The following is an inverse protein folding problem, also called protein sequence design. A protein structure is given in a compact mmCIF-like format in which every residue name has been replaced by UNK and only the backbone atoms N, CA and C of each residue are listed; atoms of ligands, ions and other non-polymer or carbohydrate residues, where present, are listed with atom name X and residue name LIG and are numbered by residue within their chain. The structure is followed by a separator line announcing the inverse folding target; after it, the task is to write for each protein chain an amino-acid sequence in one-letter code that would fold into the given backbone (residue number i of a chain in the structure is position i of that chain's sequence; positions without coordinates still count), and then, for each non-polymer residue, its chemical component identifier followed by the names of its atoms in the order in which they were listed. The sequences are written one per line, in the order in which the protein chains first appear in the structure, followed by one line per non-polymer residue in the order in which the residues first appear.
data_IF_475487620386
#
_entry.id   IF_475487620386
#
_cell.length_a   1.000
_cell.length_b   1.000
_cell.length_c   1.000
_cell.angle_alpha   90.00
_cell.angle_beta   90.00
_cell.angle_gamma   90.00
#
_symmetry.space_group_name_H-M   'P 1'
#
loop_
_entity.id
_entity.type
_entity.pdbx_description
1 polymer ?
#
# COMPACT_ATOMS: atom_id res chain seq x y z
N UNK A 1 20.75 23.00 -26.47
CA UNK A 1 19.19 23.41 -26.31
C UNK A 1 18.72 22.02 -25.21
N UNK A 2 18.93 21.06 -25.78
CA UNK A 2 17.77 20.06 -24.68
C UNK A 2 18.02 19.77 -23.64
N UNK A 3 19.15 20.33 -22.69
CA UNK A 3 19.75 19.84 -21.47
C UNK A 3 18.79 20.96 -20.93
N UNK A 4 18.69 22.05 -21.22
CA UNK A 4 18.04 23.35 -20.55
C UNK A 4 16.64 22.94 -20.26
N UNK A 5 16.11 22.45 -21.37
CA UNK A 5 14.38 21.98 -20.87
C UNK A 5 14.19 20.75 -19.97
N UNK A 6 15.18 19.49 -20.07
CA UNK A 6 15.20 18.92 -18.92
C UNK A 6 15.44 18.84 -17.36
N UNK A 7 16.31 20.11 -17.49
CA UNK A 7 16.11 20.29 -15.63
C UNK A 7 14.90 21.48 -15.24
N UNK A 8 14.25 22.04 -16.17
CA UNK A 8 13.27 22.54 -15.75
C UNK A 8 11.89 21.85 -15.53
N UNK A 9 11.75 20.65 -16.39
CA UNK A 9 10.60 19.81 -15.88
C UNK A 9 11.15 18.92 -14.15
N UNK A 10 11.93 18.61 -14.14
CA UNK A 10 12.29 18.35 -12.83
C UNK A 10 11.93 19.20 -11.74
N UNK A 11 12.45 20.19 -12.12
CA UNK A 11 12.38 21.34 -10.96
C UNK A 11 11.05 21.86 -11.17
N UNK A 12 10.06 21.72 -12.01
CA UNK A 12 8.78 21.87 -11.75
C UNK A 12 8.39 20.93 -10.86
N UNK A 13 8.42 19.25 -11.23
CA UNK A 13 7.88 18.38 -10.52
C UNK A 13 8.32 18.22 -9.03
N UNK A 14 9.50 18.80 -9.30
CA UNK A 14 9.65 18.85 -7.24
C UNK A 14 9.35 20.41 -6.39
N UNK A 15 9.21 21.09 -7.95
CA UNK A 15 7.91 22.60 -6.84
C UNK A 15 6.77 22.08 -6.80
N UNK A 16 5.87 21.30 -7.45
CA UNK A 16 4.69 20.82 -7.50
C UNK A 16 4.87 20.10 -6.45
N UNK A 17 5.39 19.30 -5.99
CA UNK A 17 5.36 18.33 -4.92
C UNK A 17 5.88 19.60 -3.95
N UNK A 18 6.29 20.14 -3.97
CA UNK A 18 6.72 21.10 -2.50
C UNK A 18 5.13 22.07 -2.07
N UNK A 19 4.60 22.50 -3.40
CA UNK A 19 3.10 23.10 -3.24
C UNK A 19 2.07 22.10 -2.62
N UNK A 20 2.17 20.75 -2.66
CA UNK A 20 1.66 20.01 -2.32
C UNK A 20 0.77 19.43 -3.49
N UNK A 21 0.44 19.49 -4.70
CA UNK A 21 0.07 18.99 -5.73
C UNK A 21 1.13 17.85 -6.67
N UNK A 22 0.98 16.60 -5.87
CA UNK A 22 1.29 15.35 -6.74
C UNK A 22 1.18 15.17 -7.58
N UNK A 23 -0.41 15.08 -8.31
CA UNK A 23 -0.70 15.04 -9.60
C UNK A 23 -0.15 15.68 -10.66
N UNK A 24 -0.18 16.89 -10.33
CA UNK A 24 0.92 18.34 -11.81
C UNK A 24 2.09 17.33 -11.48
N UNK A 25 2.70 17.35 -10.61
CA UNK A 25 4.19 16.63 -10.71
C UNK A 25 4.47 15.37 -11.23
N UNK A 26 3.25 14.85 -11.30
CA UNK A 26 3.24 13.58 -11.90
C UNK A 26 3.36 13.28 -13.29
N UNK A 27 2.43 14.33 -14.07
CA UNK A 27 2.52 14.64 -15.48
C UNK A 27 3.61 15.23 -15.92
N UNK A 28 4.06 16.55 -15.11
CA UNK A 28 5.47 16.68 -15.83
C UNK A 28 6.45 16.00 -15.40
N UNK A 29 6.67 14.83 -14.25
CA UNK A 29 7.63 13.49 -14.05
C UNK A 29 7.74 12.87 -15.79
N UNK A 30 6.20 12.54 -15.74
CA UNK A 30 5.67 11.43 -17.10
C UNK A 30 6.58 11.97 -18.39
N UNK A 31 6.31 13.36 -18.31
CA UNK A 31 7.01 13.97 -19.88
C UNK A 31 8.08 14.03 -19.96
N UNK A 32 8.60 13.83 -18.81
CA UNK A 32 10.64 13.63 -18.62
C UNK A 32 10.77 12.45 -18.57
N UNK A 33 10.32 11.55 -18.14
CA UNK A 33 10.81 10.48 -18.45
C UNK A 33 10.85 10.07 -19.98
N UNK A 34 9.84 10.29 -20.45
CA UNK A 34 9.39 10.02 -22.23
C UNK A 34 10.50 10.30 -22.58
N UNK A 35 11.09 11.91 -22.18
CA UNK A 35 12.06 12.42 -23.12
C UNK A 35 13.13 12.00 -23.03
N UNK A 36 13.80 11.15 -21.31
CA UNK A 36 14.81 9.93 -21.15
C UNK A 36 14.63 8.77 -20.34
N UNK A 37 14.64 8.15 -21.31
CA UNK A 37 14.01 6.89 -21.05
C UNK A 37 14.93 5.79 -20.34
N UNK A 38 16.21 6.17 -19.98
CA UNK A 38 17.18 5.34 -19.75
C UNK A 38 17.34 5.98 -18.77
N UNK A 39 17.02 7.16 -18.19
CA UNK A 39 17.53 7.78 -17.05
C UNK A 39 16.64 7.47 -15.57
N UNK A 40 17.74 6.32 -15.01
CA UNK A 40 17.09 5.86 -13.71
C UNK A 40 16.61 6.25 -12.68
N UNK A 41 17.06 7.58 -12.19
CA UNK A 41 17.02 8.35 -11.58
C UNK A 41 15.48 9.20 -11.55
N UNK A 42 15.40 9.80 -12.88
CA UNK A 42 13.59 9.89 -13.12
C UNK A 42 12.61 9.03 -13.09
N UNK A 43 13.09 7.39 -12.96
CA UNK A 43 12.47 6.50 -12.85
C UNK A 43 12.44 5.97 -11.51
N UNK A 44 12.91 6.27 -10.57
CA UNK A 44 13.19 6.21 -9.25
C UNK A 44 12.07 7.09 -8.70
N UNK A 45 12.04 8.68 -9.16
CA UNK A 45 11.06 9.44 -8.52
C UNK A 45 10.04 9.13 -9.09
N UNK A 46 9.81 8.77 -10.48
CA UNK A 46 8.60 8.32 -10.72
C UNK A 46 7.77 7.00 -9.57
N UNK A 47 8.58 6.05 -9.54
CA UNK A 47 8.50 4.82 -8.62
C UNK A 47 7.67 5.71 -7.52
N UNK A 48 8.36 7.27 -6.57
CA UNK A 48 8.04 7.41 -5.27
C UNK A 48 6.69 7.92 -5.47
N UNK A 49 6.40 8.80 -6.57
CA UNK A 49 5.08 9.26 -6.57
C UNK A 49 4.07 8.13 -6.99
N UNK A 50 3.97 7.72 -7.77
CA UNK A 50 3.25 6.42 -7.94
C UNK A 50 2.57 5.72 -6.41
N UNK A 51 3.68 5.89 -5.86
CA UNK A 51 4.04 4.95 -4.23
C UNK A 51 3.01 5.96 -3.33
N UNK A 52 3.31 7.21 -3.60
CA UNK A 52 2.73 8.12 -2.34
C UNK A 52 0.54 8.51 -3.13
N UNK A 53 0.83 8.20 -4.53
CA UNK A 53 -0.56 7.96 -5.03
C UNK A 53 -1.33 6.75 -4.94
N UNK A 54 -0.98 5.96 -4.06
CA UNK A 54 -1.13 4.70 -3.94
C UNK A 54 -1.49 3.25 -5.26
N UNK A 55 -1.10 4.14 -6.18
CA UNK A 55 -1.00 3.37 -7.49
C UNK A 55 0.14 2.21 -7.77
N UNK A 56 -0.39 1.14 -7.03
CA UNK A 56 0.60 0.51 -6.02
C UNK A 56 1.07 -0.58 -8.04
N UNK A 57 0.49 -1.01 -8.33
CA UNK A 57 0.81 -1.95 -9.87
C UNK A 57 1.27 -0.79 -10.58
N UNK A 58 1.19 0.20 -10.94
CA UNK A 58 2.51 1.26 -11.61
C UNK A 58 3.47 1.68 -11.29
N UNK A 59 3.96 1.47 -9.67
CA UNK A 59 4.98 1.43 -8.89
C UNK A 59 5.51 0.09 -9.38
N UNK A 60 5.24 -0.55 -8.91
CA UNK A 60 5.70 -2.11 -9.56
C UNK A 60 6.42 -1.95 -10.59
N UNK A 61 5.80 -1.90 -11.78
CA UNK A 61 6.04 -2.21 -13.39
C UNK A 61 6.96 -0.87 -13.12
N UNK A 62 7.27 -0.10 -12.76
CA UNK A 62 8.48 0.90 -12.52
C UNK A 62 10.01 0.28 -11.65
N UNK A 63 9.59 -0.04 -10.73
CA UNK A 63 10.57 -0.95 -9.84
C UNK A 63 11.23 -1.87 -10.88
N UNK A 64 10.26 -3.03 -11.74
CA UNK A 64 10.98 -3.75 -12.82
C UNK A 64 11.87 -3.10 -13.62
N UNK A 65 11.42 -2.14 -14.22
CA UNK A 65 12.41 -1.10 -14.79
C UNK A 65 13.79 -0.56 -14.47
N UNK A 66 13.64 -0.37 -13.42
CA UNK A 66 14.69 0.47 -12.33
C UNK A 66 15.83 -0.72 -11.94
N UNK A 67 15.38 -1.91 -12.40
CA UNK A 67 15.77 -3.19 -12.07
C UNK A 67 17.08 -3.47 -13.07
N UNK A 68 16.09 -3.04 -14.25
CA UNK A 68 17.29 -3.44 -15.70
C UNK A 68 18.29 -2.28 -15.50
N UNK A 69 17.66 -1.26 -15.59
CA UNK A 69 18.70 -0.07 -16.00
C UNK A 69 19.94 0.41 -15.05
N UNK A 70 19.55 0.05 -13.76
CA UNK A 70 20.91 0.26 -12.68
C UNK A 70 21.09 -1.07 -11.63
N UNK A 71 21.99 -1.80 -11.57
CA UNK A 71 22.39 -2.96 -11.29
C UNK A 71 22.59 -2.56 -9.67
N UNK A 72 22.71 -1.16 -8.97
CA UNK A 72 22.90 -0.66 -8.26
C UNK A 72 21.82 -0.52 -7.01
N UNK A 73 20.63 -0.46 -8.04
CA UNK A 73 19.22 -0.06 -7.44
C UNK A 73 18.36 -1.32 -7.19
N UNK A 74 19.05 -2.59 -6.97
CA UNK A 74 18.29 -3.34 -6.97
C UNK A 74 18.26 -3.84 -5.67
N UNK A 75 19.30 -4.08 -4.47
CA UNK A 75 18.88 -3.83 -2.62
C UNK A 75 17.31 -3.38 -2.82
N UNK A 76 17.48 -1.62 -3.36
CA UNK A 76 16.61 -0.89 -3.15
C UNK A 76 15.15 -1.32 -3.61
N UNK A 77 15.28 -1.88 -4.93
CA UNK A 77 14.29 -2.84 -5.47
C UNK A 77 13.35 -3.75 -5.19
N UNK A 78 14.30 -4.37 -4.63
CA UNK A 78 13.53 -5.59 -4.12
C UNK A 78 13.09 -5.33 -2.23
N UNK A 79 13.39 -4.73 -1.64
CA UNK A 79 13.19 -4.12 -0.22
C UNK A 79 11.42 -3.34 -0.86
N UNK A 80 11.18 -2.66 -1.47
CA UNK A 80 10.00 -1.84 -1.92
C UNK A 80 9.13 -2.60 -2.76
N UNK A 81 9.74 -3.87 -3.58
CA UNK A 81 8.46 -4.85 -3.83
C UNK A 81 7.88 -5.52 -2.81
N UNK A 82 8.39 -6.13 -1.79
CA UNK A 82 7.85 -6.33 -0.78
C UNK A 82 7.09 -5.52 0.17
N UNK A 83 7.46 -4.31 0.12
CA UNK A 83 6.79 -3.33 0.99
C UNK A 83 5.52 -3.09 0.72
N UNK A 84 5.31 -3.05 -0.63
CA UNK A 84 4.13 -2.74 -1.48
C UNK A 84 3.55 -3.79 -1.77
N UNK A 85 3.67 -5.07 -1.61
CA UNK A 85 3.04 -6.23 -1.29
C UNK A 85 2.43 -6.54 0.08
N UNK A 86 3.03 -5.84 1.42
CA UNK A 86 3.10 -5.63 2.72
C UNK A 86 1.85 -4.51 2.86
N UNK A 87 1.33 -3.68 1.75
CA UNK A 87 0.64 -2.80 1.81
C UNK A 87 -0.57 -3.46 1.43
N UNK A 88 -1.10 -4.33 0.38
CA UNK A 88 -2.11 -4.91 -0.07
C UNK A 88 -2.36 -5.75 0.77
N UNK A 89 -1.38 -6.65 1.43
CA UNK A 89 -1.85 -7.38 3.12
C UNK A 89 -2.42 -6.31 4.05
N UNK A 90 -1.99 -5.43 4.16
CA UNK A 90 -2.60 -4.69 4.79
C UNK A 90 -3.65 -4.07 4.67
N UNK A 91 -4.28 -3.82 3.47
CA UNK A 91 -5.47 -3.56 3.08
C UNK A 91 -6.53 -4.81 3.46
N UNK A 92 -6.10 -5.50 3.30
CA UNK A 92 -6.92 -7.17 3.68
C UNK A 92 -6.97 -7.45 4.72
N UNK A 93 -5.92 -7.18 5.88
CA UNK A 93 -6.05 -7.31 7.14
C UNK A 93 -7.03 -6.14 7.93
N UNK A 94 -7.19 -5.02 7.40
CA UNK A 94 -7.98 -3.48 7.80
C UNK A 94 -9.72 -3.66 7.03
N UNK A 95 -9.54 -4.84 5.86
CA UNK A 95 -10.85 -4.97 5.71
C UNK A 95 -11.42 -6.17 6.52
N UNK A 96 -10.67 -6.99 7.57
CA UNK A 96 -11.06 -8.07 7.86
C UNK A 96 -11.43 -9.47 7.42
N UNK A 97 -10.38 -9.79 6.05
CA UNK A 97 -10.22 -10.42 5.18
C UNK A 97 -9.28 -11.87 5.61
N UNK A 98 -8.11 -11.23 6.83
CA UNK A 98 -7.35 -12.15 6.90
C UNK A 98 -6.48 -11.39 8.08
N UNK A 99 -6.40 -12.18 9.17
CA UNK A 99 -5.58 -11.42 10.33
C UNK A 99 -4.04 -11.37 10.49
N UNK A 100 -3.28 -10.17 11.00
CA UNK A 100 -2.18 -9.88 10.58
C UNK A 100 -1.32 -10.63 11.29
N UNK A 101 -0.08 -10.75 11.16
CA UNK A 101 1.11 -12.41 11.24
C UNK A 101 1.56 -11.49 12.90
N UNK A 102 1.89 -11.68 13.44
CA UNK A 102 2.07 -10.97 15.11
C UNK A 102 3.50 -11.82 15.05
N UNK A 103 4.73 -11.06 15.64
CA UNK A 103 5.46 -11.31 16.06
C UNK A 103 5.81 -12.40 17.15
N UNK A 104 5.68 -13.56 17.37
CA UNK A 104 5.59 -14.03 18.79
C UNK A 104 4.04 -14.17 19.01
N UNK A 105 3.53 -14.70 20.40
CA UNK A 105 2.19 -14.50 20.94
C UNK A 105 1.48 -13.21 21.01
N UNK A 106 0.77 -13.15 20.58
CA UNK A 106 -0.01 -11.65 20.66
C UNK A 106 -0.50 -11.40 22.21
N UNK A 107 -0.45 -10.47 22.74
CA UNK A 107 -0.35 -9.91 23.94
C UNK A 107 -2.29 -9.75 23.72
N UNK A 108 -3.00 -10.51 24.73
CA UNK A 108 -4.40 -10.57 25.04
C UNK A 108 -5.05 -9.17 24.35
N UNK A 109 -4.58 -7.92 24.34
CA UNK A 109 -5.65 -6.86 24.08
C UNK A 109 -5.18 -7.16 22.26
N UNK A 110 -4.26 -7.52 21.92
CA UNK A 110 -4.08 -7.05 20.68
C UNK A 110 -4.84 -8.41 19.54
N UNK A 111 -5.17 -9.92 20.72
CA UNK A 111 -5.90 -11.08 20.17
C UNK A 111 -7.45 -10.14 19.87
N UNK A 112 -7.91 -9.58 20.88
CA UNK A 112 -8.93 -9.24 21.42
C UNK A 112 -9.38 -7.93 19.94
N UNK A 113 -8.73 -7.21 19.36
CA UNK A 113 -8.83 -6.09 18.67
C UNK A 113 -9.18 -6.39 16.97
N UNK A 114 -8.08 -7.83 16.87
CA UNK A 114 -8.20 -9.20 15.74
C UNK A 114 -9.21 -9.64 15.41
N UNK A 115 -10.08 -10.51 16.58
CA UNK A 115 -10.95 -11.18 16.26
C UNK A 115 -12.33 -10.12 16.43
N UNK A 116 -12.45 -9.07 16.54
CA UNK A 116 -13.26 -7.84 16.78
C UNK A 116 -13.12 -7.31 15.21
N UNK A 117 -11.92 -7.31 14.39
CA UNK A 117 -12.14 -6.57 13.50
C UNK A 117 -12.57 -7.70 12.42
N UNK A 118 -12.02 -8.74 12.82
CA UNK A 118 -12.35 -10.31 11.82
C UNK A 118 -14.05 -10.65 11.96
N UNK A 119 -14.73 -10.64 13.01
CA UNK A 119 -16.47 -10.82 12.89
C UNK A 119 -16.65 -9.54 12.76
N UNK A 120 -16.34 -8.14 12.61
CA UNK A 120 -17.03 -7.18 12.08
C UNK A 120 -17.14 -7.61 10.28
N UNK A 121 -16.24 -8.08 9.84
CA UNK A 121 -15.95 -8.34 8.25
C UNK A 121 -17.14 -9.25 7.96
N UNK A 122 -17.46 -10.36 9.39
CA UNK A 122 -18.33 -11.56 8.97
C UNK A 122 -19.91 -11.17 9.19
N UNK A 123 -20.13 -10.39 9.82
CA UNK A 123 -21.61 -9.66 9.94
C UNK A 123 -21.82 -8.62 8.70
N UNK A 124 -21.28 -7.95 8.54
CA UNK A 124 -21.35 -6.95 7.35
C UNK A 124 -21.12 -7.98 5.54
N UNK A 125 -20.71 -9.08 6.00
CA UNK A 125 -20.94 -9.73 4.81
C UNK A 125 -22.10 -10.70 4.14
N UNK A 126 -23.32 -10.69 5.68
CA UNK A 126 -24.28 -11.93 5.88
C UNK A 126 -25.07 -11.30 6.14
N UNK A 127 -25.90 -10.29 5.40
CA UNK A 127 -26.95 -8.91 5.58
C UNK A 127 -28.18 -9.57 6.27
N UNK A 128 -28.24 -11.24 6.45
CA UNK A 128 -28.88 -12.25 7.20
C UNK A 128 -29.10 -12.22 8.62
N UNK A 129 -27.98 -11.95 9.52
CA UNK A 129 -27.80 -11.74 11.10
C UNK A 129 -28.42 -10.82 11.46
N UNK A 130 -28.93 -9.92 11.07
CA UNK A 130 -29.86 -8.92 11.78
C UNK A 130 -31.56 -8.91 12.30
N UNK A 131 -31.39 -10.56 12.15
CA UNK A 131 -32.67 -10.71 13.12
C UNK A 131 -32.34 -11.24 14.43
N UNK A 132 -32.82 -9.97 15.30
CA UNK A 132 -32.23 -10.58 17.00
C UNK A 132 -33.28 -11.86 17.76
N UNK A 133 -33.91 -12.52 16.67
CA UNK A 133 -34.80 -13.37 17.31
C UNK A 133 -34.67 -14.84 17.76
N UNK A 134 -32.92 -15.07 18.14
CA UNK A 134 -32.61 -16.14 18.45
C UNK A 134 -31.55 -15.99 20.18
N UNK A 135 -31.53 -14.57 20.59
CA UNK A 135 -30.89 -14.85 22.43
C UNK A 135 -31.85 -16.59 22.75
N UNK A 136 -31.27 -17.28 22.54
CA UNK A 136 -32.27 -18.67 23.20
C UNK A 136 -30.94 -18.96 24.32
N UNK A 137 -31.52 -18.81 25.78
CA UNK A 137 -31.20 -19.00 26.71
C UNK A 137 -29.80 -20.15 27.14
N UNK A 138 -29.10 -20.17 27.02
CA UNK A 138 -28.29 -21.15 27.12
C UNK A 138 -27.56 -21.35 28.41
N UNK A 139 -28.37 -21.39 29.10
CA UNK A 139 -27.79 -21.49 31.10
C UNK A 139 -26.94 -22.35 31.18
N UNK A 140 -25.70 -22.22 30.95
CA UNK A 140 -24.35 -22.92 31.17
C UNK A 140 -23.66 -22.44 32.51
N UNK A 141 -24.28 -22.26 33.42
CA UNK A 141 -24.26 -22.67 34.77
C UNK A 141 -24.48 -23.60 35.58
N UNK A 142 -24.18 -25.03 34.40
CA UNK A 142 -23.93 -26.62 35.19
C UNK A 142 -22.94 -26.90 35.12
N UNK A 143 -21.65 -26.75 35.13
CA UNK A 143 -20.87 -27.25 35.39
C UNK A 143 -19.33 -27.70 36.64
N UNK A 144 -19.82 -27.37 37.72
CA UNK A 144 -19.70 -27.41 38.86
C UNK A 144 -19.96 -28.26 40.02
N UNK A 145 -19.83 -29.73 39.81
CA UNK A 145 -19.92 -30.43 40.10
C UNK A 145 -18.62 -31.65 40.20
#
# INVERSE_FOLDING_TARGET
MIVGHTMTLVMNAEQSLQNGDPVSALKSLQEEVRLKPSDAKLRIFLFQLYSLLGQWERALNQLEVIAQLDDAALAMVQAYREAITCEALRAQVFAGKTSPMVLGAPDQWLAFMIEARLLISIIFANPDCNDESNIEKDDKTKRIR
#
